data_IF_099413218248
#
_entry.id   IF_099413218248
#
_cell.length_a   1.000
_cell.length_b   1.000
_cell.length_c   1.000
_cell.angle_alpha   90.00
_cell.angle_beta   90.00
_cell.angle_gamma   90.00
#
_symmetry.space_group_name_H-M   'P 1'
#
loop_
_entity.id
_entity.type
_entity.pdbx_description
1 polymer ?
#
# COMPACT_ATOMS: atom_id res chain seq x y z
N UNK A 1 -7.23 5.27 -3.88
CA UNK A 1 -6.63 4.80 -5.07
C UNK A 1 -7.70 4.00 -5.82
N UNK A 2 -8.51 2.99 -5.54
CA UNK A 2 -9.45 2.13 -5.76
C UNK A 2 -9.92 2.89 -6.38
N UNK A 3 -11.17 3.92 -6.25
CA UNK A 3 -12.28 4.83 -6.64
C UNK A 3 -11.57 5.98 -7.69
N UNK A 4 -10.30 5.90 -7.77
CA UNK A 4 -9.95 6.29 -8.87
C UNK A 4 -9.68 5.38 -10.70
N UNK A 5 -9.43 4.16 -10.12
CA UNK A 5 -9.56 3.43 -10.95
C UNK A 5 -10.30 2.52 -11.41
N UNK A 6 -11.49 2.59 -10.35
CA UNK A 6 -12.92 2.42 -10.66
C UNK A 6 -13.40 3.50 -11.79
N UNK A 7 -13.17 4.65 -11.66
CA UNK A 7 -13.66 5.80 -12.46
C UNK A 7 -12.81 6.05 -13.89
N UNK A 8 -11.77 5.16 -13.91
CA UNK A 8 -10.43 5.37 -15.15
C UNK A 8 -10.31 6.52 -14.85
N UNK A 9 -10.04 7.56 -14.08
CA UNK A 9 -9.12 8.34 -13.62
C UNK A 9 -7.88 8.63 -13.60
N UNK A 10 -7.09 8.39 -14.40
CA UNK A 10 -5.68 7.96 -14.07
C UNK A 10 -4.96 9.10 -13.67
N UNK A 11 -5.02 10.79 -14.26
CA UNK A 11 -4.47 11.60 -13.12
C UNK A 11 -4.33 11.90 -11.61
N UNK A 12 -5.54 11.73 -11.06
CA UNK A 12 -5.76 11.27 -9.54
C UNK A 12 -5.23 10.34 -9.25
N UNK A 13 -5.27 8.85 -9.67
CA UNK A 13 -4.43 7.90 -9.35
C UNK A 13 -3.16 8.06 -9.16
N UNK A 14 -2.28 8.67 -10.46
CA UNK A 14 -0.91 8.80 -10.10
C UNK A 14 -0.98 9.83 -9.19
N UNK A 15 -1.51 11.44 -8.83
CA UNK A 15 -0.87 11.80 -7.51
C UNK A 15 -1.61 11.01 -6.27
N UNK A 16 -2.45 9.91 -6.18
CA UNK A 16 -2.51 9.48 -4.88
C UNK A 16 -1.32 8.46 -4.92
N UNK A 17 -1.39 7.83 -5.76
CA UNK A 17 -0.08 6.97 -5.52
C UNK A 17 1.83 7.46 -5.67
N UNK A 18 1.76 8.85 -6.62
CA UNK A 18 2.73 9.42 -5.77
C UNK A 18 3.21 9.99 -4.46
N UNK A 19 2.12 10.54 -4.21
CA UNK A 19 1.93 11.08 -2.90
C UNK A 19 2.47 9.76 -1.68
N UNK A 20 1.57 8.57 -1.95
CA UNK A 20 1.22 7.42 -0.51
C UNK A 20 3.09 7.12 -0.61
N UNK A 21 3.50 6.72 -2.04
CA UNK A 21 5.35 5.82 -2.23
C UNK A 21 5.97 6.92 -1.64
N UNK A 22 5.72 8.25 -1.60
CA UNK A 22 7.02 9.15 -1.60
C UNK A 22 6.81 9.73 0.10
N UNK A 23 5.71 9.52 0.79
CA UNK A 23 5.58 10.25 1.77
C UNK A 23 4.96 8.64 2.85
N UNK A 24 4.63 8.00 2.54
CA UNK A 24 4.52 6.93 3.75
C UNK A 24 5.18 5.49 3.55
N UNK A 25 6.12 5.59 2.61
CA UNK A 25 6.60 3.98 2.23
C UNK A 25 7.90 3.94 3.40
N UNK A 26 7.42 2.86 4.04
CA UNK A 26 8.77 1.87 5.06
C UNK A 26 9.80 1.39 4.25
N UNK A 27 10.74 1.81 3.93
CA UNK A 27 12.19 1.26 3.34
C UNK A 27 12.71 -0.01 3.91
N UNK A 28 12.29 -0.09 5.07
CA UNK A 28 13.04 -1.28 5.93
C UNK A 28 11.99 -2.61 5.53
N UNK A 29 10.78 -2.46 5.14
CA UNK A 29 10.13 -3.36 5.02
C UNK A 29 9.13 -3.95 4.00
N UNK A 30 9.25 -2.50 2.91
CA UNK A 30 8.44 -2.53 1.84
C UNK A 30 6.67 -2.35 1.94
N UNK A 31 6.33 -1.93 3.28
CA UNK A 31 4.81 -1.47 3.48
C UNK A 31 4.76 0.10 3.67
N UNK A 32 3.54 0.23 3.96
CA UNK A 32 3.31 2.29 4.86
C UNK A 32 3.05 2.32 5.80
N UNK A 33 4.09 3.24 6.11
CA UNK A 33 3.24 4.27 7.56
C UNK A 33 1.96 4.50 7.65
N UNK A 34 0.96 3.91 8.55
CA UNK A 34 -0.70 4.09 8.80
C UNK A 34 -1.03 5.71 8.73
N UNK A 35 -0.47 6.23 9.19
CA UNK A 35 -1.13 7.77 9.59
C UNK A 35 -0.23 8.80 8.76
N UNK A 36 -0.50 9.92 7.99
CA UNK A 36 0.10 11.30 7.60
C UNK A 36 -0.67 12.23 8.86
N UNK A 37 0.09 12.93 9.95
CA UNK A 37 -0.32 14.46 10.36
C UNK A 37 0.38 15.20 9.90
N UNK A 38 0.17 16.71 9.06
CA UNK A 38 0.37 17.47 8.56
C UNK A 38 0.67 18.93 9.71
N UNK A 39 0.13 18.89 11.10
CA UNK A 39 0.58 19.50 12.00
C UNK A 39 1.32 18.95 12.78
N UNK A 40 1.75 17.90 12.78
CA UNK A 40 2.80 16.68 14.12
C UNK A 40 4.09 17.49 14.00
N UNK A 41 5.24 17.37 14.47
CA UNK A 41 6.31 17.89 14.70
C UNK A 41 7.06 16.78 13.75
N UNK A 42 6.69 15.30 13.62
CA UNK A 42 7.11 14.31 13.14
C UNK A 42 5.89 14.06 12.36
N UNK A 43 5.46 14.41 10.70
CA UNK A 43 4.35 14.13 10.19
C UNK A 43 3.47 12.43 10.30
N UNK A 44 5.01 12.03 10.83
CA UNK A 44 4.35 10.03 10.18
C UNK A 44 5.45 9.48 11.76
N UNK A 45 4.57 10.12 12.59
CA UNK A 45 5.69 9.89 14.13
C UNK A 45 5.79 8.09 14.57
N UNK A 46 3.95 7.68 14.51
CA UNK A 46 4.26 6.21 14.18
C UNK A 46 4.72 5.71 12.84
N UNK A 47 5.54 4.76 13.58
CA UNK A 47 6.48 3.37 12.06
C UNK A 47 5.62 2.48 11.57
N UNK A 48 4.21 2.21 12.59
CA UNK A 48 3.64 0.83 12.44
C UNK A 48 3.10 1.15 11.11
N UNK A 49 2.40 0.23 10.07
CA UNK A 49 1.66 -0.04 8.94
C UNK A 49 0.23 -0.17 9.53
N UNK A 50 -0.35 -0.71 8.82
CA UNK A 50 -1.71 -1.03 8.36
C UNK A 50 -2.40 -1.68 7.28
N UNK A 51 -2.51 -2.91 7.71
CA UNK A 51 -2.62 -4.13 6.85
C UNK A 51 -3.63 -3.80 5.70
N UNK A 52 -4.66 -3.40 6.36
CA UNK A 52 -5.60 -3.73 5.48
C UNK A 52 -5.51 -1.69 4.47
N UNK A 53 -4.94 -1.01 4.79
CA UNK A 53 -4.33 0.03 4.02
C UNK A 53 -3.63 -0.58 2.77
N UNK A 54 -2.31 -1.16 3.13
CA UNK A 54 -1.27 -2.02 2.58
C UNK A 54 -1.98 -2.95 1.22
N UNK A 55 -3.06 -3.58 2.02
CA UNK A 55 -3.46 -4.60 0.87
C UNK A 55 -4.62 -3.79 -0.28
N UNK A 56 -5.07 -2.52 0.20
CA UNK A 56 -6.00 -1.61 -0.67
C UNK A 56 -4.93 -0.81 -1.57
N UNK A 57 -3.54 -0.30 -0.98
CA UNK A 57 -2.83 0.32 -1.85
C UNK A 57 -2.58 -0.79 -3.00
N UNK A 58 -1.96 -2.11 -2.81
CA UNK A 58 -1.81 -2.99 -3.57
C UNK A 58 -2.62 -3.19 -4.72
N UNK A 59 -4.21 -3.76 -3.75
CA UNK A 59 -5.43 -4.15 -4.81
C UNK A 59 -5.24 -2.91 -5.74
N UNK A 60 -5.41 -2.23 -5.57
CA UNK A 60 -5.57 -0.72 -6.27
C UNK A 60 -4.46 -0.50 -7.60
N UNK A 61 -2.74 -1.00 -7.40
CA UNK A 61 -1.76 -1.30 -8.50
C UNK A 61 -2.76 -2.28 -9.32
N UNK A 62 -2.29 -3.78 -8.62
CA UNK A 62 -2.97 -4.33 -9.88
C UNK A 62 -4.26 -4.21 -10.50
N UNK A 63 -5.11 -3.39 -9.79
CA UNK A 63 -6.24 -3.12 -10.63
C UNK A 63 -6.02 -2.32 -12.03
N UNK A 64 -5.19 -0.91 -11.43
CA UNK A 64 -4.79 -0.15 -12.53
C UNK A 64 -3.27 -0.76 -13.73
N UNK A 65 -3.28 -1.63 -13.04
CA UNK A 65 -2.22 -2.39 -14.20
C UNK A 65 -3.43 -2.99 -15.59
N UNK A 66 -4.29 -3.44 -14.58
CA UNK A 66 -5.71 -4.14 -15.83
C UNK A 66 -6.07 -2.98 -16.77
N UNK A 67 -6.48 -2.12 -15.98
CA UNK A 67 -6.69 -0.94 -16.63
C UNK A 67 -5.99 0.32 -17.62
N UNK A 68 -4.86 0.30 -17.36
CA UNK A 68 -4.00 0.73 -18.20
C UNK A 68 -2.81 0.35 -19.04
N UNK A 69 -3.22 -0.87 -18.69
CA UNK A 69 -1.81 -1.81 -19.28
C UNK A 69 -0.20 -1.46 -19.35
N UNK A 70 -0.48 -0.49 -18.33
CA UNK A 70 1.13 0.09 -17.50
C UNK A 70 1.77 -1.14 -16.32
N UNK A 71 2.65 -2.11 -16.80
CA UNK A 71 3.78 -3.29 -16.01
C UNK A 71 3.88 -2.03 -15.02
N UNK A 72 4.52 -1.26 -14.78
CA UNK A 72 4.55 -0.32 -12.78
C UNK A 72 3.90 -0.39 -11.73
N UNK A 73 2.96 -0.38 -12.59
CA UNK A 73 1.62 -0.71 -11.08
C UNK A 73 1.81 -2.27 -10.62
N UNK A 74 1.47 -3.23 -11.52
CA UNK A 74 2.13 -5.09 -11.30
C UNK A 74 3.36 -4.79 -10.55
N UNK A 75 4.57 -4.32 -10.92
CA UNK A 75 5.45 -4.15 -10.05
C UNK A 75 5.42 -3.82 -8.71
N UNK A 76 5.05 -2.44 -8.78
CA UNK A 76 4.92 -1.80 -7.15
C UNK A 76 3.96 -3.00 -6.14
N UNK A 77 2.55 -3.31 -6.61
CA UNK A 77 1.63 -4.29 -6.16
C UNK A 77 2.58 -5.53 -6.37
N UNK A 78 3.38 -6.37 -6.46
CA UNK A 78 3.73 -7.49 -6.44
C UNK A 78 4.71 -7.22 -5.33
N UNK A 79 5.59 -5.87 -5.33
CA UNK A 79 6.43 -5.85 -4.36
C UNK A 79 5.86 -5.68 -3.07
N UNK A 80 4.56 -4.77 -2.46
CA UNK A 80 3.77 -4.59 -1.50
C UNK A 80 3.08 -6.04 -1.49
N UNK A 81 3.22 -6.96 -2.06
CA UNK A 81 2.36 -8.38 -1.55
C UNK A 81 3.43 -9.32 -1.14
N UNK A 82 4.46 -9.36 -1.51
CA UNK A 82 5.51 -10.03 -0.80
C UNK A 82 5.53 -9.26 0.10
N UNK A 83 5.84 -8.38 0.42
CA UNK A 83 6.22 -7.36 1.90
C UNK A 83 5.10 -8.12 3.05
N UNK A 84 3.38 -7.70 2.57
CA UNK A 84 2.37 -8.83 2.90
C UNK A 84 2.79 -9.21 3.60
N UNK A 85 2.81 -11.01 2.83
CA UNK A 85 3.20 -11.85 3.62
C UNK A 85 4.33 -11.93 4.11
N UNK A 86 5.37 -11.43 4.05
CA UNK A 86 6.65 -11.67 4.76
C UNK A 86 6.74 -10.83 6.18
N UNK A 87 5.56 -10.02 6.09
CA UNK A 87 5.91 -9.19 7.44
C UNK A 87 4.42 -9.28 8.57
N UNK A 88 3.27 -9.59 7.83
CA UNK A 88 1.78 -9.21 8.09
C UNK A 88 1.51 -10.70 8.41
N UNK A 89 1.27 -11.87 7.65
CA UNK A 89 1.47 -12.94 7.59
C UNK A 89 2.32 -14.47 8.53
N UNK A 90 1.26 -14.50 9.73
CA UNK A 90 1.88 -15.37 10.63
C UNK A 90 1.19 -17.15 10.51
N UNK A 91 1.65 -17.72 10.89
CA UNK A 91 1.17 -19.55 11.67
C UNK A 91 0.49 -19.43 12.99
N UNK A 92 -0.88 -19.30 13.39
CA UNK A 92 -1.21 -18.85 14.67
C UNK A 92 -2.27 -20.47 14.79
N UNK A 93 -2.38 -21.01 15.52
CA UNK A 93 -3.32 -22.06 15.99
C UNK A 93 -3.99 -22.96 14.49
N UNK A 94 -2.83 -23.54 13.87
CA UNK A 94 -2.58 -23.54 12.70
C UNK A 94 -3.05 -23.55 11.53
N UNK A 95 -3.44 -22.03 11.38
CA UNK A 95 -3.62 -21.35 10.12
C UNK A 95 -2.71 -20.19 9.93
N UNK A 96 -3.06 -19.39 8.47
CA UNK A 96 -1.94 -18.51 8.08
C UNK A 96 -3.12 -17.39 8.24
N UNK A 97 -2.51 -16.36 9.46
CA UNK A 97 -3.29 -14.93 9.38
C UNK A 97 -2.98 -14.08 9.35
N UNK A 98 -3.44 -12.82 8.92
CA UNK A 98 -3.13 -11.65 8.72
C UNK A 98 -3.12 -10.61 9.74
N UNK A 99 -1.93 -10.37 10.33
CA UNK A 99 -1.84 -9.41 11.38
C UNK A 99 -2.60 -7.59 11.12
N UNK A 100 -3.22 -7.03 11.67
CA UNK A 100 -3.66 -5.78 11.73
C UNK A 100 -2.29 -4.73 11.67
N UNK A 101 -1.33 -5.06 12.29
CA UNK A 101 -0.24 -3.79 12.74
C UNK A 101 -0.59 -2.87 12.18
#
# INVERSE_FOLDING_TARGET
MLLAVANNDRPAFDKLWQWTDNTLRNKSNGLFYWRYNPVAPDPIADKNNASDGDTLIAWALLRAQKQWQDKRYAIASDAITAALLKSTVVTFAGRQVMLPV
#
